data_IF_174441395664
#
_entry.id   IF_174441395664
#
_cell.length_a   1.000
_cell.length_b   1.000
_cell.length_c   1.000
_cell.angle_alpha   90.00
_cell.angle_beta   90.00
_cell.angle_gamma   90.00
#
_symmetry.space_group_name_H-M   'P 1'
#
loop_
_entity.id
_entity.type
_entity.pdbx_description
1 polymer ?
#
# COMPACT_ATOMS: atom_id res chain seq x y z
N UNK A 1 -5.80 7.13 5.41
CA UNK A 1 -4.37 7.20 5.44
C UNK A 1 -3.76 6.76 4.70
N UNK A 2 -2.69 7.34 3.49
CA UNK A 2 -2.31 6.41 2.43
C UNK A 2 -1.00 5.27 2.60
N UNK A 3 -0.70 4.72 1.64
CA UNK A 3 -0.08 3.59 2.01
C UNK A 3 1.59 4.20 2.06
N UNK A 4 2.06 5.14 1.34
CA UNK A 4 3.36 5.76 1.52
C UNK A 4 3.62 7.02 2.58
N UNK A 5 2.74 7.39 3.31
CA UNK A 5 2.46 7.78 5.05
C UNK A 5 2.43 7.15 5.43
N UNK A 6 1.64 6.12 5.47
CA UNK A 6 2.27 4.58 6.97
C UNK A 6 3.57 4.48 6.53
N UNK A 7 4.18 3.97 5.29
CA UNK A 7 5.29 3.37 5.49
C UNK A 7 6.70 4.91 6.14
N UNK A 8 6.32 6.28 5.35
CA UNK A 8 7.48 6.94 6.06
C UNK A 8 6.96 7.31 7.47
N UNK A 9 6.09 6.59 8.13
CA UNK A 9 5.43 7.50 9.82
C UNK A 9 5.91 6.15 10.49
N UNK A 10 5.88 4.71 9.82
CA UNK A 10 6.47 3.49 10.60
C UNK A 10 7.92 3.59 10.40
N UNK A 11 8.53 4.41 9.14
CA UNK A 11 9.98 4.28 8.83
C UNK A 11 10.18 2.37 8.10
N UNK A 12 9.20 2.16 7.70
CA UNK A 12 9.65 0.91 6.65
C UNK A 12 9.47 1.53 5.34
N UNK A 13 11.07 0.68 4.66
CA UNK A 13 11.65 0.61 3.41
C UNK A 13 10.12 0.15 2.92
N UNK A 14 10.04 0.78 1.31
CA UNK A 14 8.95 -0.40 0.37
C UNK A 14 9.57 -1.19 0.40
N UNK A 15 11.34 -2.29 0.54
CA UNK A 15 11.37 -3.56 0.18
C UNK A 15 10.80 -4.32 1.60
N UNK A 16 11.47 -3.79 3.01
CA UNK A 16 10.61 -4.39 3.90
C UNK A 16 9.30 -4.90 4.16
N UNK A 17 8.92 -3.33 3.54
CA UNK A 17 6.64 -3.91 3.51
C UNK A 17 6.34 -4.86 2.27
N UNK A 18 7.03 -5.07 1.24
CA UNK A 18 7.07 -6.01 0.50
C UNK A 18 7.24 -7.45 0.84
N UNK A 19 8.52 -7.64 1.45
CA UNK A 19 8.73 -8.87 2.45
C UNK A 19 7.65 -9.02 2.84
N UNK A 20 7.02 -8.32 3.98
CA UNK A 20 5.86 -8.73 4.85
C UNK A 20 4.86 -9.01 3.92
N UNK A 21 4.56 -8.45 2.96
CA UNK A 21 3.16 -9.03 2.35
C UNK A 21 3.65 -9.83 1.30
N UNK A 22 4.60 -10.32 0.98
CA UNK A 22 5.06 -11.13 0.10
C UNK A 22 4.57 -10.74 -1.50
N UNK A 23 5.08 -9.89 -1.86
CA UNK A 23 5.33 -9.19 -3.14
C UNK A 23 6.47 -8.57 -3.04
N UNK A 24 6.74 -7.83 -4.68
CA UNK A 24 7.87 -7.28 -5.27
C UNK A 24 7.91 -5.71 -4.79
N UNK A 25 8.86 -5.07 -4.12
CA UNK A 25 9.45 -3.66 -3.91
C UNK A 25 8.86 -3.09 -4.90
N UNK A 26 8.84 -3.37 -6.39
CA UNK A 26 8.59 -2.63 -7.34
C UNK A 26 6.90 -2.63 -7.09
N UNK A 27 6.18 -3.54 -6.58
CA UNK A 27 4.43 -3.47 -6.55
C UNK A 27 4.31 -2.67 -5.20
N UNK A 28 5.16 -2.89 -4.36
CA UNK A 28 4.56 -1.92 -3.15
C UNK A 28 4.86 -0.39 -3.73
N UNK A 29 5.87 -0.24 -4.48
CA UNK A 29 5.84 1.65 -4.95
C UNK A 29 5.28 1.71 -5.92
N UNK A 30 4.27 0.86 -6.55
CA UNK A 30 3.43 1.26 -7.37
C UNK A 30 1.90 1.38 -6.67
N UNK A 31 1.96 0.64 -5.92
CA UNK A 31 0.76 1.13 -4.34
C UNK A 31 0.47 2.14 -4.42
N UNK A 32 2.06 2.18 -3.75
CA UNK A 32 2.26 3.42 -2.90
C UNK A 32 2.34 5.17 -3.18
N UNK A 33 2.60 5.17 -4.97
CA UNK A 33 2.34 5.79 -5.62
C UNK A 33 0.89 6.58 -6.74
N UNK A 34 -0.10 4.91 -6.05
CA UNK A 34 -1.18 5.03 -6.91
C UNK A 34 -1.36 4.83 -8.40
N UNK A 35 0.03 4.83 -8.85
CA UNK A 35 0.21 3.81 -10.63
C UNK A 35 -0.40 2.82 -10.62
N UNK A 36 -0.80 1.88 -9.64
CA UNK A 36 -1.32 1.01 -9.97
C UNK A 36 -2.18 0.46 -8.51
N UNK A 37 -3.25 0.09 -8.83
CA UNK A 37 -4.61 -0.77 -7.89
C UNK A 37 -4.05 -1.96 -7.62
N UNK A 38 -3.86 -2.71 -6.32
CA UNK A 38 -3.59 -3.96 -5.84
C UNK A 38 -4.72 -4.83 -5.97
N UNK A 39 -4.52 -6.40 -6.23
CA UNK A 39 -5.66 -7.01 -6.29
C UNK A 39 -6.15 -7.14 -4.86
N UNK A 40 -7.20 -7.77 -4.62
CA UNK A 40 -7.66 -8.11 -3.46
C UNK A 40 -6.75 -9.01 -2.81
N UNK A 41 -6.46 -9.94 -2.65
CA UNK A 41 -5.75 -10.50 -2.01
C UNK A 41 -4.29 -9.73 -1.22
N UNK A 42 -3.94 -9.06 -2.64
CA UNK A 42 -2.65 -8.09 -1.56
C UNK A 42 -3.51 -7.16 -0.91
N UNK A 43 -4.68 -6.46 -1.39
CA UNK A 43 -5.34 -5.45 -0.22
C UNK A 43 -5.70 -6.10 1.04
N UNK A 44 -6.46 -7.15 1.51
CA UNK A 44 -6.26 -8.24 2.24
C UNK A 44 -5.04 -8.31 3.22
N UNK A 45 -3.89 -8.22 2.55
CA UNK A 45 -2.52 -8.64 3.46
C UNK A 45 -2.10 -7.02 3.94
N UNK A 46 -2.36 -5.93 3.01
CA UNK A 46 -1.83 -4.75 2.91
C UNK A 46 -2.42 -3.90 4.84
N UNK A 47 -4.11 -4.82 4.67
CA UNK A 47 -5.01 -4.17 5.46
C UNK A 47 -4.48 -5.34 7.17
N UNK A 48 -4.20 -6.15 6.51
CA UNK A 48 -3.09 -6.78 7.76
C UNK A 48 -1.69 -6.19 8.29
N UNK A 49 -1.25 -6.09 7.73
CA UNK A 49 0.27 -5.63 7.69
C UNK A 49 0.17 -4.34 8.54
N UNK A 50 -0.90 -3.43 8.21
CA UNK A 50 -1.33 -2.14 8.81
C UNK A 50 -1.80 -2.25 9.96
N UNK A 51 -2.52 -3.31 10.41
CA UNK A 51 -3.71 -2.90 11.15
C UNK A 51 -4.58 -2.34 11.41
N UNK A 52 -5.06 -2.34 9.51
CA UNK A 52 -6.31 -1.52 9.21
C UNK A 52 -5.47 -0.19 9.42
N UNK A 53 -4.86 0.55 9.12
CA UNK A 53 -4.45 1.48 9.08
C UNK A 53 -4.47 2.61 7.31
N UNK A 54 -4.36 0.94 6.71
CA UNK A 54 -4.48 1.13 5.57
C UNK A 54 -5.57 0.41 4.91
N UNK A 55 -6.54 0.99 4.32
CA UNK A 55 -7.67 0.50 3.98
C UNK A 55 -7.95 0.29 2.34
N UNK A 56 -8.63 -0.33 1.78
CA UNK A 56 -9.31 -0.15 0.34
C UNK A 56 -9.83 1.34 0.22
N UNK A 57 -10.70 2.03 0.44
CA UNK A 57 -10.99 3.37 0.40
C UNK A 57 -9.96 4.21 0.23
N UNK A 58 -8.84 4.23 0.98
CA UNK A 58 -7.42 4.79 0.96
C UNK A 58 -7.12 4.76 -0.82
N UNK A 59 -7.28 3.66 -1.31
CA UNK A 59 -6.93 3.30 -2.61
C UNK A 59 -7.20 3.76 -3.35
N UNK A 60 -8.69 3.93 -3.39
CA UNK A 60 -9.47 4.27 -4.07
C UNK A 60 -9.70 5.83 -4.50
N UNK A 61 -9.23 6.65 -3.10
CA UNK A 61 -9.32 8.15 -3.12
C UNK A 61 -7.89 8.21 -3.80
N UNK A 62 -6.81 7.80 -3.79
CA UNK A 62 -5.73 7.99 -4.86
C UNK A 62 -5.83 7.79 -6.60
N UNK A 63 -6.97 6.81 -6.60
CA UNK A 63 -7.80 6.44 -8.00
C UNK A 63 -8.40 7.90 -8.51
N UNK A 64 -8.88 8.17 -7.99
CA UNK A 64 -9.99 9.67 -8.53
C UNK A 64 -9.60 11.12 -8.36
N UNK A 65 -7.81 11.42 -7.47
CA UNK A 65 -7.15 11.80 -7.63
C UNK A 65 -6.21 12.61 -8.82
N UNK A 66 -5.94 11.12 -9.40
CA UNK A 66 -4.94 10.66 -10.85
C UNK A 66 -5.88 11.08 -11.79
N UNK A 67 -6.74 11.68 -12.07
CA UNK A 67 -8.19 11.92 -13.30
C UNK A 67 -8.08 13.17 -13.23
#
# INVERSE_FOLDING_TARGET
MKLADYLAAEKISHAAFADLIGVSQAAVTRYARGARFPHRVVLAKIKAATNGAVTFTDFLDMAEAAE
#
